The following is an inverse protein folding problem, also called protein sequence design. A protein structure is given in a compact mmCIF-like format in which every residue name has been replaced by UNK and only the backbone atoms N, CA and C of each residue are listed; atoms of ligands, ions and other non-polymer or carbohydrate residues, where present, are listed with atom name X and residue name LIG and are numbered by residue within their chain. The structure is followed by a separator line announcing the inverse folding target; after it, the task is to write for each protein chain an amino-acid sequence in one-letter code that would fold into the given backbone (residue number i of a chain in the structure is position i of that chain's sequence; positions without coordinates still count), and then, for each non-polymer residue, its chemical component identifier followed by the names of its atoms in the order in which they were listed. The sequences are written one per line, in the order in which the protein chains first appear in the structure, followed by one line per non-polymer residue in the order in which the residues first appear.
data_IF_280907120522
#
_entry.id   IF_280907120522
#
_cell.length_a   1.000
_cell.length_b   1.000
_cell.length_c   1.000
_cell.angle_alpha   90.00
_cell.angle_beta   90.00
_cell.angle_gamma   90.00
#
_symmetry.space_group_name_H-M   'P 1'
#
loop_
_entity.id
_entity.type
_entity.pdbx_description
1 polymer ?
#
# COMPACT_ATOMS: atom_id res chain seq x y z
N UNK A 1 41.40 -4.71 6.35
CA UNK A 1 40.10 -5.56 6.01
C UNK A 1 38.74 -5.37 6.81
N UNK A 2 38.52 -4.24 6.66
CA UNK A 2 37.14 -3.83 7.47
C UNK A 2 35.99 -4.29 6.60
N UNK A 3 34.75 -4.82 7.24
CA UNK A 3 33.68 -5.05 7.11
C UNK A 3 32.89 -3.85 6.67
N UNK A 4 31.97 -4.08 6.20
CA UNK A 4 31.07 -2.88 5.82
C UNK A 4 29.59 -3.46 4.77
N UNK A 5 29.20 -4.83 5.26
CA UNK A 5 27.61 -5.06 4.07
C UNK A 5 26.94 -4.46 5.00
N UNK A 6 26.10 -3.34 4.48
CA UNK A 6 25.22 -2.76 4.63
C UNK A 6 23.52 -3.37 3.98
N UNK A 7 23.21 -4.03 4.80
CA UNK A 7 21.58 -5.01 4.46
C UNK A 7 20.62 -4.16 3.71
N UNK A 8 20.33 -4.12 2.88
CA UNK A 8 18.99 -3.91 2.09
C UNK A 8 17.87 -5.04 1.87
N UNK A 9 16.95 -4.97 2.72
CA UNK A 9 16.00 -5.49 2.99
C UNK A 9 14.58 -5.31 1.83
N UNK A 10 14.49 -6.17 0.97
CA UNK A 10 13.75 -5.58 -0.33
C UNK A 10 12.26 -5.97 0.18
N UNK A 11 11.29 -5.39 -0.19
CA UNK A 11 9.66 -5.68 0.22
C UNK A 11 9.17 -6.24 -0.84
N UNK A 12 8.60 -6.83 -1.48
CA UNK A 12 7.48 -7.25 -2.55
C UNK A 12 6.47 -7.60 -2.32
N UNK A 13 5.42 -7.23 -1.97
CA UNK A 13 3.95 -7.34 -2.07
C UNK A 13 3.16 -7.53 -3.45
N UNK A 14 2.83 -9.06 -3.16
CA UNK A 14 2.56 -9.74 -3.87
C UNK A 14 1.01 -9.22 -3.96
N UNK A 15 0.03 -8.56 -4.39
CA UNK A 15 -1.63 -8.45 -4.26
C UNK A 15 -2.32 -9.31 -4.76
N UNK A 16 -1.54 -9.93 -5.42
CA UNK A 16 -2.42 -11.04 -6.77
C UNK A 16 -2.82 -12.52 -6.02
N UNK A 17 -2.97 -12.17 -4.51
CA UNK A 17 -3.27 -13.96 -4.05
C UNK A 17 -4.24 -13.42 -3.01
N UNK A 18 -5.37 -12.74 -3.04
CA UNK A 18 -6.35 -12.84 -1.91
C UNK A 18 -6.79 -14.22 -1.45
N UNK A 19 -6.35 -14.24 0.00
CA UNK A 19 -6.68 -15.18 0.99
C UNK A 19 -7.65 -15.30 1.43
N UNK A 20 -9.01 -15.52 0.58
CA UNK A 20 -10.26 -15.07 1.12
C UNK A 20 -10.42 -16.73 2.48
N UNK A 21 -11.27 -16.23 3.80
CA UNK A 21 -11.76 -16.82 4.70
C UNK A 21 -12.15 -18.45 3.85
N UNK A 22 -12.30 -18.10 2.75
CA UNK A 22 -12.72 -19.81 1.95
C UNK A 22 -11.33 -20.96 2.09
N UNK A 23 -10.03 -19.72 1.72
CA UNK A 23 -8.80 -20.43 1.99
C UNK A 23 -8.30 -21.16 3.50
N UNK A 24 -9.44 -21.60 4.38
CA UNK A 24 -9.51 -22.22 5.23
C UNK A 24 -8.46 -23.63 5.29
N UNK A 25 -7.00 -24.37 5.29
CA UNK A 25 -5.88 -25.45 5.27
C UNK A 25 -6.79 -26.46 4.10
N UNK A 26 -8.47 -26.16 3.22
CA UNK A 26 -8.54 -27.24 2.90
C UNK A 26 -9.18 -26.88 0.92
N UNK A 27 -9.73 -25.54 0.87
CA UNK A 27 -10.62 -25.04 -0.05
C UNK A 27 -9.39 -24.57 -1.12
N UNK A 28 -8.49 -24.77 -0.86
CA UNK A 28 -6.70 -25.10 -2.15
C UNK A 28 -7.07 -25.76 -2.34
N UNK A 29 -7.65 -26.48 -3.42
CA UNK A 29 -7.22 -27.53 -4.40
C UNK A 29 -5.99 -28.19 -3.75
N UNK A 30 -5.46 -29.29 -3.44
CA UNK A 30 -4.15 -30.02 -2.15
C UNK A 30 -3.06 -29.40 -4.03
N UNK A 31 -3.68 -29.24 -4.90
CA UNK A 31 -2.11 -28.83 -5.89
C UNK A 31 -2.59 -27.28 -5.97
N UNK A 32 -2.98 -26.41 -5.29
CA UNK A 32 -2.78 -25.02 -5.52
C UNK A 32 -1.97 -25.19 -3.64
N UNK A 33 -2.51 -25.87 -2.62
CA UNK A 33 -1.58 -25.35 -1.45
C UNK A 33 -0.15 -25.55 -1.59
N UNK A 34 0.20 -26.82 -2.87
CA UNK A 34 1.78 -27.35 -2.69
C UNK A 34 2.11 -26.01 -3.19
N UNK A 35 1.08 -25.87 -4.44
CA UNK A 35 2.58 -24.58 -4.82
C UNK A 35 2.43 -23.46 -4.76
N UNK A 36 1.43 -23.24 -3.45
CA UNK A 36 1.36 -21.51 -2.59
C UNK A 36 2.78 -21.92 -1.58
N UNK A 37 2.75 -23.44 -1.11
CA UNK A 37 4.14 -23.98 -0.19
C UNK A 37 5.33 -23.33 -0.80
N UNK A 38 5.14 -24.01 -1.65
CA UNK A 38 6.92 -23.70 -3.03
C UNK A 38 6.86 -22.56 -2.97
N UNK A 39 5.98 -21.75 -3.43
CA UNK A 39 6.33 -20.02 -3.19
C UNK A 39 6.89 -19.33 -2.37
N UNK A 40 6.31 -19.83 -1.55
CA UNK A 40 6.52 -19.03 -0.07
C UNK A 40 7.98 -19.22 0.09
N UNK A 41 8.38 -20.57 -0.02
CA UNK A 41 9.58 -21.28 0.09
C UNK A 41 10.52 -20.11 -0.70
N UNK A 42 10.22 -20.41 -1.67
CA UNK A 42 10.71 -19.47 -2.85
C UNK A 42 11.09 -17.97 -2.17
N UNK A 43 10.47 -17.39 -1.56
CA UNK A 43 10.29 -15.85 -1.36
C UNK A 43 11.61 -15.85 0.12
N UNK A 44 10.68 -16.84 0.67
CA UNK A 44 12.02 -16.80 2.19
C UNK A 44 13.85 -17.11 1.35
N UNK A 45 13.31 -18.06 0.39
CA UNK A 45 15.29 -18.10 0.24
C UNK A 45 15.34 -16.91 -0.45
N UNK A 46 15.14 -16.24 -0.91
CA UNK A 46 15.35 -14.44 -1.36
C UNK A 46 15.14 -14.13 -0.51
N UNK A 47 15.38 -13.33 0.69
CA UNK A 47 14.94 -13.22 1.58
C UNK A 47 13.41 -12.26 1.77
N UNK A 48 12.41 -12.44 0.52
CA UNK A 48 11.30 -11.89 0.44
C UNK A 48 10.51 -12.20 1.68
N UNK A 49 9.94 -10.94 2.19
CA UNK A 49 8.47 -11.70 2.82
C UNK A 49 7.21 -11.70 2.68
N UNK A 50 6.39 -12.98 2.52
CA UNK A 50 5.57 -12.65 2.10
C UNK A 50 3.90 -12.36 3.12
N UNK A 51 3.52 -11.44 2.40
CA UNK A 51 2.01 -10.90 2.91
C UNK A 51 0.79 -11.82 2.72
N UNK A 52 0.34 -12.02 3.93
CA UNK A 52 -1.60 -12.70 3.45
C UNK A 52 -2.15 -11.23 2.93
N UNK A 53 -3.12 -11.74 2.41
CA UNK A 53 -4.39 -10.80 2.35
C UNK A 53 -5.46 -11.43 3.19
N UNK A 54 -6.17 -10.41 4.03
CA UNK A 54 -7.13 -11.11 5.25
C UNK A 54 -8.32 -10.71 4.87
N UNK A 55 -8.91 -11.02 4.23
CA UNK A 55 -10.37 -11.08 3.57
C UNK A 55 -11.56 -11.52 4.90
N UNK A 56 -11.77 -10.65 5.98
CA UNK A 56 -12.16 -11.21 7.36
C UNK A 56 -13.50 -10.64 7.41
N UNK A 57 -13.77 -9.26 6.33
CA UNK A 57 -14.89 -8.51 6.88
C UNK A 57 -16.18 -9.32 6.37
N UNK A 58 -16.45 -10.37 5.67
CA UNK A 58 -17.96 -11.00 4.82
C UNK A 58 -16.59 -12.40 4.66
N UNK A 59 -18.43 -12.93 4.86
CA UNK A 59 -18.06 -14.37 4.59
C UNK A 59 -19.15 -15.08 3.35
N UNK A 60 -19.20 -15.76 2.56
CA UNK A 60 -20.50 -16.56 1.76
C UNK A 60 -20.36 -17.88 2.81
N UNK A 61 -21.68 -18.33 2.86
CA UNK A 61 -21.81 -19.81 3.42
C UNK A 61 -21.72 -20.48 2.00
N UNK A 62 -21.64 -21.53 2.71
CA UNK A 62 -21.60 -23.14 2.11
C UNK A 62 -22.44 -23.64 2.04
N UNK A 63 -23.97 -23.35 2.98
CA UNK A 63 -25.39 -23.68 3.12
C UNK A 63 -26.17 -22.63 3.34
N UNK A 64 -27.35 -22.46 3.07
CA UNK A 64 -28.69 -21.76 2.97
C UNK A 64 -28.89 -21.79 4.73
N UNK A 65 -28.84 -20.85 5.71
CA UNK A 65 -29.70 -20.85 7.01
C UNK A 65 -30.87 -20.31 7.00
N UNK A 66 -31.43 -18.94 8.09
CA UNK A 66 -32.14 -18.42 8.16
C UNK A 66 -32.30 -17.24 7.04
N UNK A 67 -33.33 -17.33 6.43
CA UNK A 67 -33.87 -16.16 5.50
C UNK A 67 -33.51 -16.66 3.80
N UNK A 68 -33.00 -17.43 3.59
CA UNK A 68 -32.39 -18.46 2.68
C UNK A 68 -31.03 -17.94 2.32
N UNK A 69 -30.72 -17.06 2.90
CA UNK A 69 -29.25 -16.29 2.00
C UNK A 69 -28.10 -17.92 2.71
N UNK A 70 -26.97 -17.80 1.57
CA UNK A 70 -25.82 -18.57 1.96
C UNK A 70 -25.01 -17.86 3.29
N UNK A 71 -25.77 -18.25 4.13
CA UNK A 71 -25.00 -17.62 5.82
C UNK A 71 -24.76 -18.78 7.06
N UNK A 72 -24.64 -19.53 6.55
CA UNK A 72 -23.60 -20.92 7.11
C UNK A 72 -22.87 -21.42 6.70
N UNK A 73 -21.70 -21.74 7.10
CA UNK A 73 -20.41 -22.53 7.02
C UNK A 73 -20.37 -24.04 7.13
N UNK A 74 -21.48 -24.56 6.79
CA UNK A 74 -21.26 -25.86 7.15
C UNK A 74 -20.18 -26.74 6.65
N UNK A 75 -20.13 -28.08 7.21
CA UNK A 75 -18.77 -29.01 6.27
C UNK A 75 -17.72 -28.42 5.85
N UNK A 76 -17.27 -27.07 6.35
CA UNK A 76 -15.85 -26.34 6.00
C UNK A 76 -15.34 -26.26 7.75
N UNK A 77 -14.28 -25.58 7.50
CA UNK A 77 -13.54 -25.63 8.30
C UNK A 77 -13.98 -24.18 8.85
N UNK A 78 -13.85 -23.97 10.42
CA UNK A 78 -14.99 -22.12 10.45
C UNK A 78 -16.53 -22.47 10.58
N UNK A 79 -16.55 -24.07 10.58
CA UNK A 79 -17.95 -23.87 10.08
C UNK A 79 -18.72 -23.31 11.16
N UNK A 80 -19.45 -22.00 10.86
CA UNK A 80 -20.02 -20.53 11.44
C UNK A 80 -21.24 -21.16 11.22
N UNK A 81 -22.58 -20.68 11.73
CA UNK A 81 -24.14 -20.37 11.89
C UNK A 81 -24.22 -19.10 11.72
N UNK A 82 -25.29 -18.91 11.59
CA UNK A 82 -26.09 -17.32 11.30
C UNK A 82 -25.34 -16.50 12.29
N UNK A 83 -25.47 -16.79 13.44
CA UNK A 83 -24.74 -16.39 14.39
C UNK A 83 -23.81 -15.44 14.48
N UNK A 84 -22.63 -15.78 14.05
CA UNK A 84 -21.50 -15.32 13.36
C UNK A 84 -21.60 -14.27 12.14
N UNK A 85 -22.65 -14.28 11.99
CA UNK A 85 -23.36 -13.08 10.73
C UNK A 85 -24.32 -12.11 11.24
N UNK A 86 -23.87 -10.54 11.02
CA UNK A 86 -24.68 -9.91 11.66
C UNK A 86 -25.90 -9.40 11.23
N UNK A 87 -27.09 -9.09 11.85
CA UNK A 87 -28.46 -9.26 11.60
C UNK A 87 -28.77 -8.52 10.30
N UNK A 88 -28.09 -7.38 10.32
CA UNK A 88 -28.42 -6.25 8.93
C UNK A 88 -27.96 -6.76 8.08
N UNK A 89 -27.44 -8.19 7.56
CA UNK A 89 -26.46 -8.65 6.74
C UNK A 89 -27.09 -10.44 6.48
N UNK A 90 -28.28 -10.07 7.02
CA UNK A 90 -29.47 -11.80 6.92
C UNK A 90 -28.48 -12.68 8.20
N UNK A 91 -27.99 -12.09 8.93
CA UNK A 91 -27.55 -13.37 10.09
C UNK A 91 -28.39 -12.83 11.10
N UNK A 92 -28.16 -13.78 12.51
CA UNK A 92 -28.38 -14.19 14.29
C UNK A 92 -27.92 -13.57 14.82
N UNK A 93 -26.65 -12.36 14.14
CA UNK A 93 -25.51 -12.06 15.13
C UNK A 93 -25.72 -10.59 15.62
N UNK A 94 -25.17 -9.65 16.44
CA UNK A 94 -25.42 -7.97 16.38
C UNK A 94 -25.30 -7.50 15.32
N UNK A 95 -26.24 -6.36 15.50
CA UNK A 95 -25.94 -5.52 14.06
C UNK A 95 -24.88 -4.65 13.83
N UNK A 96 -24.00 -4.76 12.60
CA UNK A 96 -23.07 -4.35 12.42
C UNK A 96 -23.06 -2.11 12.93
N UNK A 97 -22.17 -1.98 13.26
CA UNK A 97 -21.92 -0.23 13.50
C UNK A 97 -20.68 0.12 12.80
N UNK A 98 -20.31 -0.08 11.98
CA UNK A 98 -19.54 -0.13 10.53
C UNK A 98 -20.25 -0.51 9.11
N UNK A 99 -19.33 -0.10 8.06
CA UNK A 99 -19.53 0.03 6.92
C UNK A 99 -19.97 -1.67 6.74
N UNK A 100 -21.10 -1.92 5.96
CA UNK A 100 -21.13 -3.11 5.26
C UNK A 100 -20.81 -3.32 3.89
N UNK A 101 -20.22 -4.80 3.50
CA UNK A 101 -19.90 -5.15 2.27
C UNK A 101 -21.34 -5.25 1.68
N UNK A 102 -21.36 -5.20 0.88
CA UNK A 102 -23.49 -5.30 0.13
C UNK A 102 -23.63 -6.46 -0.33
N UNK A 103 -24.48 -7.33 -0.60
CA UNK A 103 -24.34 -8.50 -0.97
C UNK A 103 -24.09 -9.54 -0.73
N UNK A 104 -23.42 -9.42 0.49
CA UNK A 104 -23.46 -10.76 1.11
C UNK A 104 -22.84 -11.05 2.59
N UNK A 105 -22.66 -11.50 3.06
CA UNK A 105 -23.07 -12.20 4.48
C UNK A 105 -21.78 -11.37 5.47
N UNK A 106 -22.01 -10.18 6.29
CA UNK A 106 -20.95 -9.80 6.95
C UNK A 106 -20.89 -10.26 8.48
N UNK A 107 -19.34 -10.65 8.89
CA UNK A 107 -18.67 -11.39 9.96
C UNK A 107 -19.63 -10.63 11.38
N UNK A 108 -20.22 -11.20 12.44
CA UNK A 108 -20.29 -10.32 13.80
C UNK A 108 -18.99 -10.72 14.54
N UNK A 109 -18.13 -9.28 14.32
CA UNK A 109 -16.86 -9.50 14.84
C UNK A 109 -16.90 -8.98 16.39
N UNK A 110 -17.80 -9.02 16.74
CA UNK A 110 -18.49 -8.94 18.53
C UNK A 110 -18.10 -9.67 19.14
N UNK A 111 -18.78 -11.03 18.27
CA UNK A 111 -18.25 -12.48 18.89
C UNK A 111 -17.49 -12.69 19.55
N UNK A 112 -17.51 -13.45 20.68
CA UNK A 112 -15.98 -13.79 21.34
C UNK A 112 -15.36 -15.09 20.16
N UNK A 113 -16.16 -15.99 20.33
CA UNK A 113 -16.18 -17.39 19.09
C UNK A 113 -15.73 -17.11 17.69
N UNK A 114 -16.07 -15.79 17.27
CA UNK A 114 -15.97 -15.43 15.86
C UNK A 114 -14.28 -15.08 15.72
N UNK A 115 -14.00 -14.20 16.68
CA UNK A 115 -12.51 -13.84 16.75
C UNK A 115 -11.69 -14.59 17.35
N UNK A 116 -11.88 -15.50 18.09
CA UNK A 116 -11.43 -16.79 18.36
C UNK A 116 -10.45 -17.47 17.62
N UNK A 117 -11.85 -17.89 16.98
CA UNK A 117 -11.52 -18.93 15.84
C UNK A 117 -10.88 -18.08 14.06
N UNK A 118 -10.46 -16.86 13.95
CA UNK A 118 -9.91 -16.06 13.18
C UNK A 118 -8.29 -15.81 13.68
N UNK A 119 -8.30 -15.74 14.71
CA UNK A 119 -6.97 -15.67 15.65
C UNK A 119 -6.57 -16.90 15.15
N UNK A 120 -7.02 -18.26 15.94
CA UNK A 120 -6.74 -19.13 15.19
C UNK A 120 -5.92 -19.80 13.77
N UNK A 121 -6.71 -19.08 12.77
CA UNK A 121 -6.79 -18.87 11.54
C UNK A 121 -4.97 -18.39 11.03
N UNK A 122 -5.16 -17.32 11.89
CA UNK A 122 -4.15 -16.04 11.65
C UNK A 122 -2.80 -16.99 11.81
N UNK A 123 -2.96 -17.26 13.41
CA UNK A 123 -1.99 -17.86 14.20
C UNK A 123 -1.41 -19.48 12.88
N UNK A 124 -2.26 -20.07 12.04
CA UNK A 124 -1.82 -21.04 11.15
C UNK A 124 -1.26 -19.88 9.67
N UNK A 125 -2.05 -18.97 9.63
CA UNK A 125 -1.29 -18.81 8.26
C UNK A 125 0.34 -18.46 8.20
N UNK A 126 0.66 -18.18 9.39
CA UNK A 126 1.85 -18.04 10.13
C UNK A 126 2.96 -18.94 10.41
N UNK A 127 1.89 -20.15 10.43
CA UNK A 127 2.74 -21.65 10.46
C UNK A 127 3.16 -21.90 9.31
N UNK A 128 2.69 -21.27 8.26
CA UNK A 128 2.43 -21.59 6.66
C UNK A 128 3.36 -20.76 6.17
N UNK A 129 4.25 -19.97 6.97
CA UNK A 129 5.02 -18.81 6.56
C UNK A 129 4.49 -17.65 5.47
N UNK A 130 3.70 -17.16 5.71
CA UNK A 130 3.24 -15.84 6.14
C UNK A 130 3.70 -15.38 7.14
N UNK A 131 4.19 -14.27 6.83
CA UNK A 131 5.15 -12.99 7.96
C UNK A 131 3.84 -11.51 8.35
N UNK A 132 3.69 -11.38 7.32
CA UNK A 132 2.50 -10.07 7.36
C UNK A 132 1.58 -10.26 6.96
N UNK A 133 0.87 -9.44 7.53
CA UNK A 133 -0.64 -9.06 6.93
C UNK A 133 -1.57 -7.95 6.49
N UNK A 134 -2.16 -8.47 5.84
CA UNK A 134 -2.99 -7.37 4.49
C UNK A 134 -4.34 -7.22 5.24
N UNK A 135 -5.53 -6.32 6.31
CA UNK A 135 -6.11 -6.31 6.39
C UNK A 135 -7.54 -5.43 5.36
N UNK A 136 -7.91 -6.44 4.79
CA UNK A 136 -9.32 -6.29 3.51
C UNK A 136 -10.28 -5.35 3.75
N UNK A 137 -10.74 -4.18 3.09
CA UNK A 137 -11.92 -3.52 3.70
C UNK A 137 -11.98 -3.13 5.12
N UNK A 138 -10.75 -2.49 5.75
CA UNK A 138 -10.98 -2.36 6.84
C UNK A 138 -11.96 -1.72 7.81
N UNK A 139 -12.72 -0.91 6.80
CA UNK A 139 -14.01 -0.16 7.20
C UNK A 139 -15.12 -0.93 7.99
N UNK A 140 -14.84 -2.71 7.66
CA UNK A 140 -15.98 -3.07 7.63
C UNK A 140 -15.95 -3.48 9.25
N UNK A 141 -15.09 -3.34 10.06
CA UNK A 141 -14.84 -3.98 11.02
C UNK A 141 -14.02 -3.14 12.10
N UNK A 142 -14.27 -2.57 13.20
CA UNK A 142 -13.35 -1.63 14.49
C UNK A 142 -12.46 -1.90 14.40
N UNK A 143 -11.09 -0.96 14.12
CA UNK A 143 -10.00 -1.26 14.41
C UNK A 143 -9.94 -1.67 15.81
N UNK A 144 -10.07 -1.73 16.70
CA UNK A 144 -9.73 -2.59 18.06
C UNK A 144 -9.78 -4.07 17.46
N UNK A 145 -10.48 -4.65 17.22
CA UNK A 145 -10.40 -5.90 16.62
C UNK A 145 -9.14 -6.05 15.73
N UNK A 146 -8.83 -5.58 14.77
CA UNK A 146 -7.69 -5.56 14.31
C UNK A 146 -6.70 -5.56 14.90
N UNK A 147 -6.26 -4.58 15.95
CA UNK A 147 -5.70 -4.86 16.97
C UNK A 147 -5.42 -6.12 18.03
N UNK A 148 -6.67 -6.75 18.27
CA UNK A 148 -6.69 -7.78 18.81
C UNK A 148 -6.29 -9.38 18.02
N UNK A 149 -6.19 -9.26 16.91
CA UNK A 149 -6.05 -10.29 15.60
C UNK A 149 -4.05 -10.04 15.89
N UNK A 150 -4.06 -8.59 15.71
CA UNK A 150 -2.19 -8.66 15.56
C UNK A 150 -1.50 -8.73 16.74
N UNK A 151 -2.06 -8.85 17.76
CA UNK A 151 -1.57 -8.72 19.55
C UNK A 151 -1.49 -10.47 19.36
N UNK A 152 -2.66 -10.98 18.85
CA UNK A 152 -2.63 -12.24 19.38
C UNK A 152 -1.70 -13.48 18.28
N UNK A 153 -1.67 -12.62 16.61
CA UNK A 153 -1.32 -13.84 15.83
C UNK A 153 0.62 -13.35 15.40
N UNK A 154 0.46 -11.99 16.46
CA UNK A 154 1.71 -10.93 15.73
C UNK A 154 2.47 -11.55 14.17
N UNK A 155 1.90 -10.55 13.27
CA UNK A 155 2.01 -10.70 11.76
C UNK A 155 3.57 -9.69 12.76
N UNK A 156 4.85 -9.80 11.90
CA UNK A 156 5.84 -9.10 11.43
C UNK A 156 5.42 -7.32 11.41
N UNK A 157 4.67 -6.97 10.02
CA UNK A 157 3.92 -6.03 9.74
C UNK A 157 2.62 -6.57 9.19
N UNK A 158 1.81 -5.21 9.64
CA UNK A 158 0.37 -5.18 8.81
C UNK A 158 0.18 -4.10 8.54
N UNK A 159 -0.61 -4.06 7.28
CA UNK A 159 -1.49 -2.61 6.65
C UNK A 159 -2.84 -2.91 6.60
N UNK A 160 -3.68 -2.29 6.76
CA UNK A 160 -5.12 -2.13 6.62
C UNK A 160 -5.05 -1.32 5.74
N UNK A 161 -6.17 -2.01 4.43
CA UNK A 161 -7.13 -0.90 3.22
C UNK A 161 -8.40 -0.14 3.98
N UNK A 162 -7.98 1.17 4.49
CA UNK A 162 -8.68 1.87 5.09
C UNK A 162 -8.98 2.93 4.21
N UNK A 163 -9.80 2.50 2.46
CA UNK A 163 -10.23 3.26 1.60
C UNK A 163 -11.58 3.88 1.77
N UNK A 164 -11.49 5.15 2.59
CA UNK A 164 -13.26 6.25 2.17
C UNK A 164 -13.06 7.10 1.19
N UNK A 165 -14.26 7.78 0.75
CA UNK A 165 -14.20 8.77 0.26
C UNK A 165 -13.51 10.01 0.37
N UNK A 166 -12.85 10.60 -0.50
CA UNK A 166 -11.64 11.68 -0.83
C UNK A 166 -12.60 13.67 -1.27
N UNK A 167 -12.64 14.00 -0.22
CA UNK A 167 -12.87 15.30 -0.93
C UNK A 167 -11.78 16.00 -1.21
N UNK A 168 -11.59 16.14 -2.80
CA UNK A 168 -10.06 17.07 -3.04
C UNK A 168 -9.82 18.61 -2.95
N UNK A 169 -10.70 19.06 -2.20
CA UNK A 169 -10.90 20.26 -1.72
C UNK A 169 -10.71 20.52 -0.19
N UNK A 170 -9.94 19.37 0.33
CA UNK A 170 -10.03 19.13 1.56
C UNK A 170 -9.50 17.69 2.39
N UNK A 171 -8.43 17.46 2.17
CA UNK A 171 -7.72 16.38 2.21
C UNK A 171 -7.44 15.78 3.68
N UNK A 172 -7.31 17.31 4.33
CA UNK A 172 -6.92 16.64 6.03
C UNK A 172 -7.82 15.81 6.86
N UNK A 173 -9.09 15.99 6.24
CA UNK A 173 -10.02 15.19 6.78
C UNK A 173 -10.40 13.69 6.52
N UNK A 174 -9.65 13.60 5.49
CA UNK A 174 -9.44 11.79 4.98
C UNK A 174 -8.40 11.56 5.46
N UNK A 175 -7.17 12.14 5.06
CA UNK A 175 -5.73 11.44 6.05
C UNK A 175 -5.76 11.46 7.45
N UNK A 176 -6.92 12.47 7.95
CA UNK A 176 -7.56 11.91 9.63
C UNK A 176 -7.92 10.72 9.89
N UNK A 177 -9.19 10.36 8.94
CA UNK A 177 -9.62 8.99 9.22
C UNK A 177 -8.91 8.10 9.28
N UNK A 178 -7.51 7.51 8.23
CA UNK A 178 -6.90 7.38 8.17
C UNK A 178 -5.94 6.91 9.35
N UNK A 179 -5.08 8.14 9.96
CA UNK A 179 -4.80 8.22 10.98
C UNK A 179 -5.52 7.51 12.43
N UNK A 180 -6.80 7.87 12.59
CA UNK A 180 -7.68 7.70 13.52
C UNK A 180 -7.91 6.10 13.61
N UNK A 181 -8.14 5.52 12.51
CA UNK A 181 -8.05 4.62 11.95
C UNK A 181 -6.83 3.44 12.56
N UNK A 182 -5.27 3.98 12.66
CA UNK A 182 -4.59 3.71 12.47
C UNK A 182 -4.28 3.61 14.68
N UNK A 183 -4.17 4.71 15.10
CA UNK A 183 -4.53 4.97 16.48
C UNK A 183 -5.43 3.97 17.30
N UNK A 184 -6.43 3.73 16.31
CA UNK A 184 -7.46 2.91 16.85
C UNK A 184 -7.17 1.16 17.35
N UNK A 185 -5.97 1.00 16.13
CA UNK A 185 -5.19 0.03 16.60
C UNK A 185 -4.55 -0.12 17.75
N UNK A 186 -3.82 0.99 18.44
CA UNK A 186 -3.19 0.99 19.36
C UNK A 186 -1.88 1.18 18.69
N UNK A 187 -1.80 1.68 17.56
CA UNK A 187 -0.26 2.06 16.41
C UNK A 187 0.49 1.01 16.03
N UNK A 188 -0.26 0.12 16.17
CA UNK A 188 0.55 -1.20 15.79
C UNK A 188 0.09 -1.65 14.45
N UNK A 189 -0.86 -1.22 13.60
CA UNK A 189 -0.64 -1.64 12.27
C UNK A 189 -0.30 0.03 11.32
N UNK A 190 -0.20 0.06 10.33
CA UNK A 190 -0.07 0.81 8.84
C UNK A 190 -1.05 0.91 8.37
N UNK A 191 -1.53 2.12 7.47
CA UNK A 191 -2.70 1.49 6.05
C UNK A 191 -1.80 2.13 5.05
N UNK A 192 -2.96 2.04 3.96
CA UNK A 192 -2.70 2.42 2.89
C UNK A 192 -3.23 4.09 2.68
N UNK A 193 -1.80 4.55 1.95
CA UNK A 193 -2.40 6.17 1.78
C UNK A 193 -3.21 6.21 0.49
N UNK A 194 -4.60 6.25 0.67
CA UNK A 194 -5.49 6.82 -0.20
C UNK A 194 -5.24 7.97 -0.08
N UNK A 195 -5.20 8.96 0.73
CA UNK A 195 -4.77 10.49 0.65
C UNK A 195 -4.18 11.17 -0.39
N UNK A 196 -2.33 10.56 -0.56
CA UNK A 196 -1.92 10.74 -1.26
C UNK A 196 -1.73 9.76 -3.00
N UNK A 197 -2.66 8.54 -3.11
CA UNK A 197 -2.77 7.83 -4.27
C UNK A 197 -3.72 9.25 -4.74
N UNK A 198 -5.18 10.04 -4.46
CA UNK A 198 -5.76 10.51 -4.62
C UNK A 198 -5.44 11.77 -5.13
N UNK A 199 -4.88 12.31 -4.53
CA UNK A 199 -3.65 13.74 -4.62
C UNK A 199 -2.84 13.72 -5.71
N UNK A 200 -1.87 12.44 -5.87
CA UNK A 200 -1.03 12.62 -6.50
C UNK A 200 -1.76 12.33 -8.28
N UNK A 201 -2.56 11.25 -8.37
CA UNK A 201 -2.98 11.21 -9.62
C UNK A 201 -3.76 12.46 -10.36
N UNK A 202 -4.34 13.21 -9.51
CA UNK A 202 -4.90 14.90 -9.95
C UNK A 202 -3.34 15.63 -10.29
N UNK A 203 -2.40 15.60 -9.83
CA UNK A 203 -1.53 16.63 -9.16
C UNK A 203 -0.60 16.45 -10.78
N UNK A 204 0.02 14.78 -11.01
CA UNK A 204 0.43 14.47 -12.27
C UNK A 204 0.12 15.43 -13.65
N UNK A 205 -1.82 15.44 -13.63
CA UNK A 205 -2.55 15.90 -14.66
C UNK A 205 -2.49 17.41 -14.77
N UNK A 206 -1.22 18.42 -14.39
CA UNK A 206 -0.93 19.64 -14.25
C UNK A 206 -1.32 19.86 -13.02
N UNK A 207 -1.50 19.95 -11.77
CA UNK A 207 -1.44 20.07 -10.68
C UNK A 207 -0.92 19.66 -9.39
N UNK A 208 0.16 19.88 -9.91
CA UNK A 208 1.53 19.47 -8.92
C UNK A 208 2.10 20.14 -7.76
N UNK A 209 1.81 21.44 -7.99
CA UNK A 209 0.99 22.40 -6.77
C UNK A 209 0.23 21.83 -5.21
N UNK A 210 -0.26 20.54 -5.85
CA UNK A 210 -1.41 19.91 -4.93
C UNK A 210 -0.62 19.43 -4.27
N UNK A 211 1.20 18.88 -4.01
CA UNK A 211 2.01 18.30 -3.33
C UNK A 211 2.00 18.47 -1.95
N UNK A 212 2.02 19.91 -1.85
CA UNK A 212 2.90 20.50 -0.65
C UNK A 212 1.18 21.36 0.18
N UNK A 213 1.44 20.53 1.28
CA UNK A 213 0.17 21.09 2.25
C UNK A 213 0.26 22.57 2.51
N UNK A 214 -0.66 23.06 3.48
CA UNK A 214 -0.33 24.96 3.69
C UNK A 214 1.02 24.69 4.70
N UNK A 215 1.40 23.67 5.50
CA UNK A 215 2.19 23.51 6.40
C UNK A 215 3.77 23.07 5.82
N UNK A 216 3.89 22.89 4.54
CA UNK A 216 4.57 22.47 3.56
C UNK A 216 5.37 21.65 3.62
N UNK A 217 4.50 20.44 3.99
CA UNK A 217 4.62 18.91 4.20
C UNK A 217 3.93 18.29 2.86
N UNK A 218 4.18 16.83 2.44
CA UNK A 218 3.44 15.89 1.53
C UNK A 218 2.41 15.81 2.49
N UNK A 219 0.93 16.30 1.16
CA UNK A 219 -0.57 16.13 1.84
C UNK A 219 -1.39 14.72 1.71
N UNK A 220 -0.45 13.99 2.32
CA UNK A 220 -0.67 12.20 2.45
C UNK A 220 -0.89 12.03 3.97
N UNK A 221 -1.41 11.04 4.59
CA UNK A 221 -0.83 10.34 5.31
C UNK A 221 0.69 9.94 5.73
N UNK A 222 1.39 10.06 4.15
CA UNK A 222 3.17 10.54 4.76
C UNK A 222 3.54 11.78 5.37
N UNK A 223 2.89 12.66 5.29
CA UNK A 223 3.35 14.19 5.61
C UNK A 223 3.00 13.83 6.79
N UNK A 224 2.48 13.08 8.09
CA UNK A 224 1.65 13.39 9.14
C UNK A 224 2.40 12.17 9.88
N UNK A 225 2.41 11.16 9.24
CA UNK A 225 2.66 10.29 10.00
C UNK A 225 3.49 8.79 8.72
N UNK A 226 4.79 9.31 8.29
CA UNK A 226 5.47 8.88 7.54
C UNK A 226 5.70 6.93 7.77
N UNK A 227 6.32 7.11 9.06
CA UNK A 227 6.33 5.27 9.42
C UNK A 227 5.06 4.47 9.22
N UNK A 228 3.57 4.81 9.24
CA UNK A 228 2.53 4.31 9.25
C UNK A 228 1.90 4.58 7.78
N UNK A 229 2.57 5.21 6.85
CA UNK A 229 2.13 5.12 4.94
C UNK A 229 2.55 4.18 4.48
N UNK A 230 1.35 3.30 3.88
CA UNK A 230 2.05 2.49 2.46
C UNK A 230 1.47 3.63 1.53
N UNK A 231 2.61 3.71 0.50
CA UNK A 231 2.53 5.09 -0.46
C UNK A 231 1.93 4.01 -1.78
N UNK A 232 1.76 4.02 -2.77
CA UNK A 232 0.97 3.95 -4.07
C UNK A 232 0.29 4.38 -4.84
N UNK A 233 0.77 3.99 -6.53
CA UNK A 233 -0.13 4.61 -7.37
C UNK A 233 -1.48 3.70 -7.63
N UNK A 234 -1.38 2.31 -7.43
CA UNK A 234 -2.57 1.71 -8.35
C UNK A 234 -2.71 0.22 -7.05
N UNK A 235 -3.52 -0.52 -7.31
CA UNK A 235 -3.39 -1.62 -6.41
C UNK A 235 -4.91 -2.56 -7.69
N UNK A 236 -4.99 -3.72 -7.08
CA UNK A 236 -6.13 -4.84 -7.93
C UNK A 236 -7.50 -3.82 -8.47
N UNK A 237 -7.65 -3.07 -7.06
CA UNK A 237 -8.90 -2.49 -7.46
C UNK A 237 -9.45 -1.43 -8.11
N UNK A 238 -8.39 0.04 -8.04
CA UNK A 238 -7.94 1.37 -8.30
C UNK A 238 -7.55 1.09 -9.85
N UNK A 239 -6.48 -0.02 -10.26
CA UNK A 239 -6.19 -0.22 -11.53
C UNK A 239 -6.48 -1.66 -12.09
N UNK A 240 -5.86 -2.39 -12.76
CA UNK A 240 -6.13 -3.67 -13.89
C UNK A 240 -7.32 -3.40 -14.21
N UNK A 241 -8.15 -4.25 -14.28
CA UNK A 241 -9.76 -4.88 -15.09
C UNK A 241 -10.50 -4.19 -14.51
N UNK A 242 -10.26 -4.06 -12.81
CA UNK A 242 -11.16 -3.09 -12.30
C UNK A 242 -11.34 -2.13 -12.48
N UNK A 243 -10.26 -0.96 -12.74
CA UNK A 243 -10.23 0.41 -13.11
C UNK A 243 -11.40 1.54 -12.40
N UNK A 244 -11.48 0.68 -10.94
CA UNK A 244 -12.49 1.79 -10.49
C UNK A 244 -11.99 3.44 -10.17
N UNK A 245 -10.46 3.31 -10.03
CA UNK A 245 -9.72 4.45 -9.82
C UNK A 245 -8.26 4.92 -10.35
N UNK A 246 -8.40 4.48 -11.90
CA UNK A 246 -6.99 4.04 -12.12
C UNK A 246 -5.84 5.31 -12.31
N UNK A 247 -4.98 4.82 -12.04
CA UNK A 247 -3.55 6.11 -12.17
C UNK A 247 -3.69 6.89 -13.81
N UNK A 248 -3.40 7.64 -13.69
CA UNK A 248 -3.69 8.16 -15.13
C UNK A 248 -1.84 7.45 -16.13
N UNK A 249 -2.19 6.71 -16.82
CA UNK A 249 -1.28 6.04 -17.56
C UNK A 249 -0.77 6.61 -18.67
N UNK A 250 -0.34 7.74 -18.85
CA UNK A 250 0.75 8.45 -19.23
C UNK A 250 1.56 8.93 -18.54
N UNK A 251 0.90 8.89 -16.67
CA UNK A 251 1.86 9.46 -15.78
C UNK A 251 2.33 8.72 -15.21
N UNK A 252 2.46 7.39 -14.99
CA UNK A 252 2.79 5.89 -14.29
C UNK A 252 4.11 6.13 -13.61
N UNK A 253 5.42 6.60 -14.36
CA UNK A 253 6.44 7.18 -14.44
C UNK A 253 6.74 8.23 -13.22
N UNK A 254 6.34 9.46 -13.34
CA UNK A 254 5.84 10.44 -11.97
C UNK A 254 5.14 10.36 -11.54
N UNK A 255 4.32 8.72 -11.10
CA UNK A 255 3.80 8.45 -9.88
C UNK A 255 4.65 7.65 -8.81
N UNK A 256 5.36 6.70 -9.80
CA UNK A 256 6.63 6.29 -8.97
C UNK A 256 7.87 7.04 -9.19
N UNK A 257 8.33 7.99 -9.64
CA UNK A 257 9.34 8.99 -9.28
C UNK A 257 8.86 9.80 -7.79
N UNK A 258 7.48 9.49 -7.46
CA UNK A 258 7.85 10.53 -6.00
C UNK A 258 7.31 9.27 -4.74
N UNK A 259 6.55 8.38 -5.39
CA UNK A 259 6.26 7.46 -3.97
C UNK A 259 7.57 6.97 -3.38
N UNK A 260 8.66 6.15 -4.27
CA UNK A 260 10.16 5.86 -4.00
C UNK A 260 11.08 6.31 -3.59
N UNK A 261 10.89 7.86 -4.12
CA UNK A 261 11.72 8.48 -3.67
C UNK A 261 11.03 9.09 -1.98
N UNK A 262 10.27 9.47 -1.62
CA UNK A 262 9.93 10.12 -0.69
C UNK A 262 9.91 9.16 0.66
N UNK A 263 9.73 10.10 1.57
CA UNK A 263 9.12 9.21 2.91
C UNK A 263 7.80 8.11 2.68
N UNK A 264 7.85 6.96 3.87
CA UNK A 264 6.40 6.02 3.67
C UNK A 264 7.15 4.63 3.41
N UNK A 265 6.21 3.95 3.08
CA UNK A 265 6.65 2.30 2.40
C UNK A 265 6.04 2.47 0.98
N UNK A 266 6.92 2.75 0.22
CA UNK A 266 5.71 2.22 -1.21
C UNK A 266 5.82 0.96 -1.60
N UNK A 267 4.66 0.60 -1.78
CA UNK A 267 3.79 -0.36 -2.58
C UNK A 267 4.10 -0.39 -4.50
N UNK A 268 4.86 -1.25 -4.62
CA UNK A 268 4.80 -0.90 -6.55
C UNK A 268 3.91 -2.41 -7.21
N UNK A 269 2.91 -2.09 -7.90
CA UNK A 269 1.91 -2.69 -8.50
C UNK A 269 2.36 -3.68 -9.57
N UNK A 270 2.16 -4.51 -9.59
CA UNK A 270 2.39 -5.85 -10.19
C UNK A 270 2.25 -5.49 -11.62
N UNK A 271 1.28 -5.23 -12.25
CA UNK A 271 1.12 -4.80 -14.00
C UNK A 271 2.02 -3.86 -14.29
N UNK A 272 2.19 -2.77 -13.40
CA UNK A 272 3.16 -1.92 -14.08
C UNK A 272 4.64 -2.44 -13.99
N UNK A 273 4.95 -3.31 -13.17
CA UNK A 273 6.69 -3.83 -12.58
C UNK A 273 6.68 -4.52 -14.24
N UNK A 274 5.84 -6.03 -14.11
CA UNK A 274 6.07 -7.44 -15.07
C UNK A 274 5.18 -6.91 -16.39
N UNK A 275 4.30 -5.77 -16.68
CA UNK A 275 3.21 -6.14 -17.91
C UNK A 275 3.34 -5.09 -18.80
N UNK A 276 4.04 -3.82 -18.65
CA UNK A 276 4.34 -2.33 -19.06
C UNK A 276 5.82 -2.34 -19.39
N UNK A 277 5.64 -2.44 -21.05
CA UNK A 277 7.15 -2.87 -21.59
C UNK A 277 7.94 -1.79 -21.16
N UNK A 278 7.71 -0.98 -20.39
CA UNK A 278 9.01 -0.35 -19.36
C UNK A 278 9.37 -0.99 -18.37
N UNK A 279 10.37 -1.63 -18.70
CA UNK A 279 11.38 -2.82 -17.81
C UNK A 279 12.08 -2.07 -16.36
N UNK A 280 11.50 -1.20 -15.49
CA UNK A 280 11.59 -0.67 -14.84
C UNK A 280 12.58 -1.39 -13.24
N UNK A 281 13.31 -1.34 -13.69
CA UNK A 281 13.99 -2.03 -12.05
C UNK A 281 14.14 -0.57 -10.74
N UNK A 282 12.55 -0.95 -10.40
CA UNK A 282 12.84 -0.67 -9.37
C UNK A 282 13.06 -1.06 -8.30
N UNK A 283 14.08 -0.65 -7.55
CA UNK A 283 14.81 -1.06 -5.92
C UNK A 283 14.40 -0.09 -5.14
N UNK A 284 14.78 0.48 -3.83
CA UNK A 284 14.32 0.97 -3.32
C UNK A 284 15.27 1.76 -2.03
N UNK A 285 15.54 2.77 -2.18
CA UNK A 285 15.88 3.65 -0.79
C UNK A 285 16.12 3.58 0.67
N UNK A 286 16.47 3.47 1.49
CA UNK A 286 16.30 3.09 2.68
C UNK A 286 15.62 4.52 3.30
N UNK A 287 14.11 4.01 4.23
CA UNK A 287 13.47 4.62 4.72
C UNK A 287 13.84 6.17 4.86
N UNK A 288 14.14 7.11 3.80
CA UNK A 288 14.30 8.63 4.17
C UNK A 288 13.38 9.22 5.60
N UNK A 289 14.24 10.07 6.22
CA UNK A 289 13.58 10.45 7.81
C UNK A 289 12.87 11.46 7.50
N UNK A 290 13.04 12.59 6.59
CA UNK A 290 12.41 13.67 5.83
C UNK A 290 12.64 14.30 4.43
N UNK A 291 11.38 14.66 4.63
CA UNK A 291 11.08 15.43 3.27
C UNK A 291 11.27 17.27 3.33
N UNK A 292 11.72 18.00 2.52
CA UNK A 292 11.65 19.47 2.27
C UNK A 292 11.44 19.45 0.72
N UNK A 293 9.90 20.25 0.60
CA UNK A 293 9.66 20.80 -0.42
C UNK A 293 10.37 22.12 -0.89
N UNK A 294 11.08 21.99 -2.13
CA UNK A 294 11.69 23.33 -2.75
C UNK A 294 10.74 24.09 -3.42
N UNK A 295 10.52 23.47 -4.51
CA UNK A 295 9.24 24.38 -5.29
C UNK A 295 7.82 23.29 -5.25
N UNK A 296 6.74 24.27 -5.61
CA UNK A 296 5.59 23.36 -5.28
C UNK A 296 4.96 24.54 -6.19
N UNK A 297 4.83 24.55 -7.69
CA UNK A 297 4.16 25.61 -8.74
C UNK A 297 3.25 24.73 -9.67
N UNK A 298 2.58 25.66 -10.32
CA UNK A 298 1.80 24.82 -11.36
C UNK A 298 2.05 23.55 -12.29
N UNK A 299 3.54 23.75 -12.60
CA UNK A 299 3.93 22.88 -13.48
C UNK A 299 5.14 22.30 -12.90
N UNK A 300 5.61 22.73 -11.50
CA UNK A 300 6.91 22.59 -10.90
C UNK A 300 6.69 22.10 -9.76
N UNK A 301 7.12 20.54 -9.45
CA UNK A 301 7.10 20.17 -8.27
C UNK A 301 8.79 20.17 -8.02
N UNK A 302 9.38 20.03 -6.74
CA UNK A 302 10.63 19.78 -6.58
C UNK A 302 10.80 19.77 -5.04
N UNK A 303 11.64 18.29 -4.86
CA UNK A 303 12.06 18.29 -3.22
C UNK A 303 13.60 17.53 -3.19
N UNK A 304 13.86 17.79 -1.77
CA UNK A 304 15.36 17.11 -1.45
C UNK A 304 14.47 15.98 -0.29
N UNK A 305 15.09 15.07 0.04
CA UNK A 305 14.61 13.40 0.36
C UNK A 305 15.98 13.45 1.41
N UNK A 306 15.63 13.87 2.49
CA UNK A 306 17.00 13.39 3.81
C UNK A 306 18.03 14.50 2.96
N UNK A 307 19.52 13.96 3.15
CA UNK A 307 20.32 14.56 2.69
C UNK A 307 21.17 13.96 1.38
N UNK A 308 20.26 12.73 0.78
CA UNK A 308 20.81 11.95 -0.33
C UNK A 308 19.95 12.08 -1.89
N UNK A 309 18.62 12.30 -1.90
CA UNK A 309 18.05 12.85 -2.73
C UNK A 309 17.42 13.91 -3.60
N UNK A 310 17.46 14.38 -4.84
CA UNK A 310 16.92 15.33 -5.28
C UNK A 310 16.24 15.03 -6.14
N UNK A 311 14.67 15.53 -6.70
CA UNK A 311 13.89 15.30 -7.53
C UNK A 311 12.95 16.34 -8.00
N UNK A 312 12.22 16.10 -9.13
CA UNK A 312 11.34 17.14 -9.60
C UNK A 312 10.62 16.35 -10.45
N UNK A 313 9.03 16.41 -10.31
CA UNK A 313 7.84 16.04 -11.39
C UNK A 313 7.62 17.23 -12.26
N UNK A 314 7.16 17.29 -13.79
CA UNK A 314 6.04 18.35 -13.75
C UNK A 314 7.21 18.87 -15.17
N UNK A 315 6.28 19.77 -15.98
CA UNK A 315 7.51 20.35 -16.87
C UNK A 315 8.21 21.74 -16.71
N UNK A 316 7.90 21.92 -15.52
CA UNK A 316 8.96 23.35 -15.14
C UNK A 316 10.12 23.05 -15.13
N UNK A 317 11.26 24.07 -15.65
CA UNK A 317 12.28 23.94 -15.73
C UNK A 317 13.06 23.58 -14.29
N UNK A 318 13.90 22.85 -13.72
CA UNK A 318 14.36 22.18 -12.30
C UNK A 318 16.04 21.82 -12.92
N UNK A 319 16.95 21.84 -12.05
CA UNK A 319 17.88 20.38 -12.35
C UNK A 319 17.96 20.24 -10.59
N UNK A 320 18.03 18.94 -10.31
CA UNK A 320 18.46 18.10 -9.07
C UNK A 320 20.02 18.19 -9.22
N UNK A 321 20.90 18.66 -10.02
CA UNK A 321 22.64 18.57 -9.91
C UNK A 321 22.75 20.23 -9.66
N UNK A 322 24.03 19.76 -9.14
CA UNK A 322 25.28 20.88 -8.79
C UNK A 322 26.72 20.66 -8.18
N UNK A 323 27.55 21.37 -7.54
CA UNK A 323 28.58 20.48 -7.63
C UNK A 323 28.59 19.51 -6.16
N UNK A 324 27.43 19.94 -5.34
CA UNK A 324 27.16 18.33 -4.81
C UNK A 324 26.08 17.04 -4.83
N UNK A 325 25.90 17.66 -6.29
CA UNK A 325 24.44 16.42 -6.63
C UNK A 325 25.39 15.99 -8.12
N UNK A 326 24.39 14.75 -8.51
CA UNK A 326 24.97 14.33 -9.57
C UNK A 326 23.59 13.41 -10.09
N UNK A 327 23.05 13.66 -11.33
CA UNK A 327 22.36 13.01 -11.94
C UNK A 327 21.73 11.46 -11.67
N UNK A 328 20.80 10.81 -11.12
CA UNK A 328 20.60 10.01 -11.11
C UNK A 328 19.87 9.13 -12.12
N UNK A 329 18.91 9.15 -12.72
CA UNK A 329 17.97 9.31 -13.55
C UNK A 329 16.99 10.33 -13.94
N UNK A 330 16.60 10.11 -15.31
CA UNK A 330 15.55 11.21 -15.90
C UNK A 330 14.73 10.66 -16.88
N UNK A 331 13.39 11.39 -16.87
CA UNK A 331 12.26 10.44 -18.23
C UNK A 331 11.47 11.71 -18.47
N UNK A 332 10.27 11.14 -19.06
CA UNK A 332 9.34 12.28 -19.48
C UNK A 332 9.04 13.20 -18.34
N UNK A 333 9.31 14.37 -17.82
CA UNK A 333 8.17 14.91 -16.93
C UNK A 333 8.78 14.72 -15.03
N UNK A 334 10.18 14.54 -15.22
CA UNK A 334 11.01 13.48 -14.23
C UNK A 334 12.40 13.74 -14.45
N UNK A 335 13.12 13.87 -12.89
CA UNK A 335 14.42 13.89 -13.06
C UNK A 335 14.80 13.53 -11.59
N UNK A 336 15.93 13.03 -11.24
CA UNK A 336 16.47 12.29 -10.01
C UNK A 336 17.87 12.32 -9.51
N UNK A 337 18.01 13.45 -8.61
CA UNK A 337 19.56 13.34 -8.38
C UNK A 337 20.51 12.94 -7.30
N UNK A 338 21.50 12.43 -7.09
CA UNK A 338 21.73 12.12 -5.68
C UNK A 338 23.00 12.96 -5.10
N UNK A 339 23.13 13.10 -3.83
CA UNK A 339 24.38 13.62 -3.28
C UNK A 339 25.55 12.78 -3.52
N UNK A 340 26.76 13.42 -4.05
CA UNK A 340 28.15 12.76 -4.26
C UNK A 340 28.67 11.75 -3.00
N UNK A 341 28.34 11.93 -1.73
CA UNK A 341 28.66 11.41 -0.73
C UNK A 341 27.77 9.94 -0.54
N UNK A 342 26.37 9.64 -1.19
CA UNK A 342 25.80 8.66 -1.21
C UNK A 342 26.53 7.55 -1.84
N UNK A 343 27.31 6.47 -0.89
CA UNK A 343 27.35 5.22 -1.63
C UNK A 343 26.75 4.27 -1.89
N UNK A 344 24.86 4.53 -1.88
CA UNK A 344 23.91 3.95 -2.38
C UNK A 344 23.35 3.73 -3.40
N UNK A 345 23.36 3.15 -4.31
CA UNK A 345 22.73 2.49 -5.54
C UNK A 345 21.38 3.04 -5.41
N UNK A 346 21.14 3.84 -6.09
CA UNK A 346 19.80 4.91 -6.48
C UNK A 346 18.96 3.62 -6.94
N UNK A 347 17.65 3.58 -6.63
CA UNK A 347 16.35 2.71 -7.15
C UNK A 347 15.47 3.23 -7.97
N UNK A 348 16.08 3.62 -9.25
CA UNK A 348 14.67 4.07 -10.04
C UNK A 348 14.99 3.82 -11.25
N UNK A 349 14.14 3.25 -11.72
CA UNK A 349 13.79 2.87 -13.34
C UNK A 349 14.38 3.58 -14.39
N UNK A 350 15.44 2.71 -15.08
CA UNK A 350 16.35 3.08 -16.14
C UNK A 350 15.65 3.09 -17.15
N UNK A 351 15.84 4.47 -17.64
CA UNK A 351 15.07 5.00 -18.98
C UNK A 351 16.29 4.17 -20.14
N UNK A 352 15.45 3.23 -20.89
CA UNK A 352 16.82 2.45 -21.58
C UNK A 352 16.93 3.47 -22.88
N UNK A 353 16.64 4.87 -22.84
CA UNK A 353 16.50 5.49 -24.00
C UNK A 353 17.15 7.12 -22.97
N UNK A 354 18.48 6.80 -22.79
CA UNK A 354 18.82 7.56 -22.61
C UNK A 354 19.48 8.36 -21.12
N UNK A 355 21.11 8.87 -21.00
CA UNK A 355 21.30 9.79 -20.79
C UNK A 355 20.92 11.52 -20.58
N UNK A 356 19.82 11.90 -20.07
CA UNK A 356 19.19 13.16 -20.54
C UNK A 356 20.27 14.31 -19.77
N UNK A 357 20.63 15.25 -20.24
CA UNK A 357 20.98 16.52 -19.56
C UNK A 357 20.14 17.29 -19.04
N UNK A 358 20.56 17.91 -17.93
CA UNK A 358 19.73 18.37 -17.05
C UNK A 358 18.67 19.80 -17.46
N UNK A 359 17.63 20.13 -17.56
CA UNK A 359 16.81 20.89 -17.70
C UNK A 359 16.59 22.19 -16.70
N UNK A 360 18.01 22.99 -17.17
CA UNK A 360 18.21 23.90 -16.75
C UNK A 360 18.30 25.13 -17.19
N UNK A 361 17.23 25.82 -17.82
CA UNK A 361 17.28 27.09 -18.47
C UNK A 361 17.23 27.99 -17.49
N UNK A 362 18.40 28.92 -17.92
CA UNK A 362 19.02 29.72 -17.06
C UNK A 362 18.12 31.15 -17.38
N UNK A 363 17.43 31.86 -15.84
CA UNK A 363 16.71 32.88 -16.70
C UNK A 363 17.54 33.90 -17.38
N UNK A 364 17.83 33.91 -18.36
CA UNK A 364 17.87 35.28 -18.82
C UNK A 364 17.80 36.40 -18.87
N UNK A 365 19.06 37.37 -18.23
CA UNK A 365 18.65 38.40 -17.83
C UNK A 365 18.20 39.53 -18.71
N UNK A 366 17.11 40.60 -17.93
CA UNK A 366 16.53 41.13 -18.81
C UNK A 366 15.85 41.98 -17.57
#
# INVERSE_FOLDING_TARGET
MTGGETWKRRFLTLQNLGLHLYGCRYQLIPFHQKLLKALLQKLKQYKVRAMADIVINHRIGTTKGNGGMYNRNDGILLAWNEHAVTSCTGGLGNRSTVDNFNGVPNIDHSRRFVRKDIIGWLKWLRSVSFQDFHFDFARGYSAKYVKEYIEEAKPIFSVGEYWDSCNYNGYDSHRQRIINWIDATGQISTAFDFTIKGILQEAVMGQVWRLRDPQGKPPGVMGWWPSRALTFIDNHDTGSTQAHWPFPSNHIMEGYAYILAHPGKPTVFYDHFYDWDEHSKASRYPQPSSVRILESQYNLYSAMIGDKVRMKIGDGSWCPTSREWTLATSGHRMQCGKSNDSSSIFPFIADPFGTGECDARHPSQA
#
